data_IF_333338888846
#
_entry.id   IF_333338888846
#
_cell.length_a   1.000
_cell.length_b   1.000
_cell.length_c   1.000
_cell.angle_alpha   90.00
_cell.angle_beta   90.00
_cell.angle_gamma   90.00
#
_symmetry.space_group_name_H-M   'P 1'
#
loop_
_entity.id
_entity.type
_entity.pdbx_description
1 polymer ?
#
# COMPACT_ATOMS: atom_id res chain seq x y z
N UNK A 1 -1.84 -7.78 22.12
CA UNK A 1 -2.56 -8.65 21.33
C UNK A 1 -1.44 -8.99 20.20
N UNK A 2 -0.73 -10.69 20.24
CA UNK A 2 -0.05 -11.05 19.50
C UNK A 2 -0.47 -11.73 18.29
N UNK A 3 -0.16 -11.27 17.19
CA UNK A 3 -0.21 -11.83 15.62
C UNK A 3 0.48 -12.62 14.50
N UNK A 4 0.92 -13.28 14.60
CA UNK A 4 1.17 -14.26 13.64
C UNK A 4 0.83 -13.93 11.96
N UNK A 5 1.69 -13.29 11.18
CA UNK A 5 1.23 -13.24 9.97
C UNK A 5 1.67 -14.03 8.96
N UNK A 6 1.70 -15.18 8.10
CA UNK A 6 2.03 -15.84 7.71
C UNK A 6 1.76 -15.86 6.07
N UNK A 7 2.82 -15.98 5.33
CA UNK A 7 2.26 -16.36 4.18
C UNK A 7 3.51 -16.86 2.96
N UNK A 8 3.26 -17.17 1.85
CA UNK A 8 4.18 -18.04 1.19
C UNK A 8 5.92 -17.85 0.67
N UNK A 9 5.39 -16.58 0.78
CA UNK A 9 6.82 -15.39 0.90
C UNK A 9 6.51 -13.79 1.88
N UNK A 10 7.55 -13.40 2.44
CA UNK A 10 7.90 -12.30 3.13
C UNK A 10 8.64 -11.66 2.45
N UNK A 11 8.37 -10.12 1.72
CA UNK A 11 9.72 -9.65 1.55
C UNK A 11 9.71 -8.30 2.47
N UNK A 12 10.41 -8.58 3.25
CA UNK A 12 10.24 -6.92 4.11
C UNK A 12 10.71 -5.88 3.62
N UNK A 13 11.74 -5.82 2.70
CA UNK A 13 12.39 -5.06 2.23
C UNK A 13 13.04 -4.82 0.75
N UNK A 14 11.66 -4.99 -0.68
CA UNK A 14 11.83 -5.79 -1.64
C UNK A 14 12.60 -3.95 -2.43
N UNK A 15 12.85 -2.86 -1.74
CA UNK A 15 13.50 -2.13 -2.89
C UNK A 15 14.86 -2.21 -2.49
N UNK A 16 15.68 -2.87 -1.29
CA UNK A 16 16.96 -3.17 -1.19
C UNK A 16 17.51 -4.62 -1.42
N UNK A 17 17.98 -4.73 -2.41
CA UNK A 17 18.27 -6.27 -3.37
C UNK A 17 19.40 -6.95 -2.57
N UNK A 18 20.09 -6.62 -1.03
CA UNK A 18 20.32 -7.41 -0.60
C UNK A 18 19.71 -7.80 0.81
N UNK A 19 18.33 -7.26 0.89
CA UNK A 19 17.43 -7.11 2.01
C UNK A 19 17.01 -9.03 1.89
N UNK A 20 17.28 -9.52 2.93
CA UNK A 20 16.72 -11.39 3.04
C UNK A 20 14.78 -11.42 2.60
N UNK A 21 14.85 -12.16 2.05
CA UNK A 21 13.36 -12.84 1.90
C UNK A 21 13.26 -14.14 2.59
N UNK A 22 12.20 -14.52 2.94
CA UNK A 22 11.53 -15.09 3.69
C UNK A 22 10.93 -16.36 3.39
N UNK A 23 11.12 -17.59 2.35
CA UNK A 23 9.62 -18.52 1.85
C UNK A 23 9.27 -18.64 3.25
N UNK A 24 7.35 -19.03 3.14
CA UNK A 24 7.42 -19.62 4.28
C UNK A 24 7.43 -18.94 5.59
N UNK A 25 7.64 -17.16 5.21
CA UNK A 25 7.60 -16.77 6.20
C UNK A 25 6.44 -15.88 6.92
N UNK A 26 6.96 -15.36 8.40
CA UNK A 26 5.96 -14.52 9.00
C UNK A 26 6.53 -13.28 9.37
N UNK A 27 5.44 -12.62 9.59
CA UNK A 27 5.93 -11.09 10.76
C UNK A 27 4.88 -11.35 11.92
N UNK A 28 5.36 -11.18 12.92
CA UNK A 28 5.04 -11.36 14.57
C UNK A 28 4.63 -9.80 14.55
N UNK A 29 3.39 -10.02 15.41
CA UNK A 29 3.09 -8.01 15.80
C UNK A 29 2.69 -8.25 17.02
N UNK A 30 3.00 -7.43 17.65
CA UNK A 30 2.83 -6.94 19.11
C UNK A 30 2.03 -5.02 19.21
N UNK A 31 0.80 -5.19 19.18
CA UNK A 31 0.25 -4.27 19.43
C UNK A 31 0.21 -3.74 18.05
N UNK A 32 0.94 -2.27 18.04
CA UNK A 32 1.21 -1.18 17.09
C UNK A 32 2.65 -1.96 16.19
N UNK A 33 2.77 -2.48 16.45
CA UNK A 33 4.98 -2.74 15.84
C UNK A 33 5.18 -4.26 16.29
N UNK A 34 5.75 -4.12 14.88
CA UNK A 34 6.40 -5.55 14.49
C UNK A 34 7.50 -5.85 15.05
N UNK A 35 7.47 -6.99 15.98
CA UNK A 35 8.25 -7.84 16.91
C UNK A 35 9.32 -8.52 16.12
N UNK A 36 8.82 -9.22 15.36
CA UNK A 36 10.05 -10.04 14.20
C UNK A 36 9.60 -10.61 12.73
N UNK A 37 10.48 -10.78 12.38
CA UNK A 37 10.42 -11.31 11.13
C UNK A 37 11.40 -12.00 10.59
N UNK A 38 10.61 -13.06 10.18
CA UNK A 38 11.79 -14.74 9.45
C UNK A 38 10.56 -15.48 8.94
N UNK A 39 11.33 -17.09 9.21
CA UNK A 39 10.92 -17.91 8.48
C UNK A 39 9.76 -18.58 9.77
N UNK A 40 8.30 -18.62 9.76
CA UNK A 40 7.23 -18.86 10.19
C UNK A 40 7.53 -20.16 11.09
N UNK A 41 7.85 -21.31 11.10
CA UNK A 41 7.87 -22.67 11.86
C UNK A 41 9.11 -21.76 13.13
N UNK A 42 10.25 -21.21 13.19
CA UNK A 42 10.65 -20.66 14.08
C UNK A 42 9.81 -19.62 14.97
N UNK A 43 9.12 -18.97 14.37
CA UNK A 43 8.44 -18.08 15.13
C UNK A 43 7.03 -18.26 16.06
N UNK A 44 6.91 -19.33 15.59
CA UNK A 44 5.36 -20.14 15.64
C UNK A 44 6.02 -21.11 16.69
N UNK A 45 6.96 -21.72 17.01
CA UNK A 45 7.62 -22.27 17.91
C UNK A 45 8.09 -21.47 19.06
N UNK A 46 8.17 -20.39 18.96
CA UNK A 46 8.90 -19.79 20.21
C UNK A 46 7.40 -18.78 20.21
N UNK A 47 6.67 -18.93 19.82
CA UNK A 47 5.37 -17.51 20.54
C UNK A 47 4.12 -18.58 20.47
N UNK A 48 3.99 -19.66 20.52
CA UNK A 48 2.81 -20.69 20.80
C UNK A 48 1.30 -19.69 21.08
N UNK A 49 1.56 -18.64 21.55
CA UNK A 49 0.05 -17.93 21.84
C UNK A 49 -0.47 -17.29 21.05
N UNK A 50 0.50 -17.02 19.99
CA UNK A 50 -0.20 -16.17 19.53
C UNK A 50 -1.29 -16.43 18.06
N UNK A 51 -1.74 -15.65 17.71
CA UNK A 51 -2.95 -15.78 16.84
C UNK A 51 -2.71 -15.59 15.44
N UNK A 52 -2.83 -17.05 14.90
CA UNK A 52 -2.23 -17.03 13.43
C UNK A 52 -2.78 -16.51 12.63
N UNK A 53 -2.48 -15.70 11.68
CA UNK A 53 -3.32 -15.85 10.27
C UNK A 53 -2.88 -16.09 9.48
N UNK A 54 -3.05 -17.12 8.23
CA UNK A 54 -2.20 -17.66 7.35
C UNK A 54 -2.65 -16.73 5.95
N UNK A 55 -1.81 -16.88 5.23
CA UNK A 55 -2.67 -15.94 4.04
C UNK A 55 -2.00 -16.82 2.70
N UNK A 56 -2.05 -17.89 2.79
CA UNK A 56 -1.66 -18.85 2.11
C UNK A 56 -0.61 -18.41 0.50
N UNK A 57 -0.74 -18.75 -0.14
CA UNK A 57 0.03 -18.41 -1.42
C UNK A 57 0.48 -17.14 -1.84
N UNK A 58 0.04 -15.94 -0.78
CA UNK A 58 0.41 -14.86 -0.87
C UNK A 58 1.93 -14.02 -0.42
N UNK A 59 1.81 -13.41 -1.11
CA UNK A 59 3.45 -12.18 -0.42
C UNK A 59 2.64 -11.22 0.12
N UNK A 60 3.49 -11.14 1.11
CA UNK A 60 3.63 -10.01 2.39
C UNK A 60 4.79 -9.08 2.00
N UNK A 61 4.44 -7.71 1.94
CA UNK A 61 5.58 -6.78 1.51
C UNK A 61 5.06 -5.55 2.68
N UNK A 62 6.16 -4.33 2.65
CA UNK A 62 5.55 -2.82 2.81
C UNK A 62 4.37 -2.68 2.21
N UNK A 63 3.34 -2.21 3.18
CA UNK A 63 2.81 -1.02 2.16
C UNK A 63 2.88 -0.51 1.12
N UNK A 64 1.79 0.05 0.74
CA UNK A 64 2.40 1.04 -0.63
C UNK A 64 1.84 2.69 -0.43
N UNK A 65 2.98 3.47 -1.38
CA UNK A 65 2.98 5.06 -1.36
C UNK A 65 2.04 5.19 -2.46
N UNK A 66 0.67 6.06 -2.40
CA UNK A 66 0.38 6.78 -3.33
C UNK A 66 0.28 8.19 -3.33
N UNK A 67 1.20 8.50 -4.59
CA UNK A 67 1.73 10.00 -4.68
C UNK A 67 0.71 10.83 -5.28
N UNK A 68 -0.57 10.39 -5.72
CA UNK A 68 -1.49 11.39 -6.02
C UNK A 68 -2.13 11.75 -4.77
N UNK A 69 -2.67 11.40 -4.06
CA UNK A 69 -3.18 11.75 -2.57
C UNK A 69 -3.74 12.84 -2.80
N UNK A 70 -2.97 14.20 -3.21
CA UNK A 70 -3.61 15.57 -3.31
C UNK A 70 -4.82 15.66 -4.32
N UNK A 71 -4.49 15.03 -5.78
CA UNK A 71 -5.75 15.37 -6.31
C UNK A 71 -6.72 13.87 -6.23
N UNK A 72 -6.54 12.94 -5.91
CA UNK A 72 -7.66 11.81 -5.40
C UNK A 72 -8.26 12.22 -4.45
N UNK A 73 -7.75 13.14 -2.92
CA UNK A 73 -8.65 13.38 -2.05
C UNK A 73 -9.18 15.08 -2.37
N UNK A 74 -8.83 15.83 -2.72
CA UNK A 74 -9.54 17.17 -3.01
C UNK A 74 -9.88 17.25 -3.96
N UNK A 75 -9.82 16.73 -4.95
CA UNK A 75 -10.49 17.03 -6.55
C UNK A 75 -11.52 16.03 -6.95
N UNK A 76 -10.86 14.31 -6.91
CA UNK A 76 -11.58 13.71 -7.27
C UNK A 76 -12.63 13.37 -6.19
N UNK A 77 -13.89 13.33 -6.97
CA UNK A 77 -15.66 12.87 -5.78
C UNK A 77 -15.21 11.00 -6.15
N UNK A 78 -16.06 10.61 -4.93
CA UNK A 78 -15.82 9.20 -5.15
C UNK A 78 -17.22 9.13 -4.64
N UNK A 79 -18.04 8.73 -5.36
CA UNK A 79 -19.84 8.27 -5.00
C UNK A 79 -19.83 7.94 -4.33
N UNK A 80 -21.10 8.37 -3.67
CA UNK A 80 -21.87 7.12 -2.46
C UNK A 80 -22.71 6.66 -2.86
N UNK A 81 -22.57 4.99 -2.82
CA UNK A 81 -22.84 4.08 -3.43
C UNK A 81 -25.07 4.31 -3.61
N UNK A 82 -25.51 5.21 -2.50
CA UNK A 82 -26.75 5.53 -2.12
C UNK A 82 -27.42 6.55 -3.45
N UNK A 83 -26.15 7.46 -4.06
CA UNK A 83 -26.62 8.06 -5.15
C UNK A 83 -27.00 7.59 -6.24
N UNK A 84 -26.79 6.18 -6.48
CA UNK A 84 -27.16 5.42 -8.05
C UNK A 84 -26.45 5.71 -8.85
N UNK A 85 -25.15 6.88 -9.05
CA UNK A 85 -24.49 7.47 -9.72
C UNK A 85 -23.30 6.50 -10.44
N UNK A 86 -22.83 5.09 -9.72
CA UNK A 86 -21.70 4.03 -9.89
C UNK A 86 -20.99 4.39 -9.20
N UNK A 87 -20.07 3.75 -8.94
CA UNK A 87 -19.31 3.79 -8.36
C UNK A 87 -17.99 3.95 -8.59
N UNK A 88 -17.43 4.48 -9.70
CA UNK A 88 -16.26 5.08 -10.81
C UNK A 88 -15.93 6.44 -9.82
N UNK A 89 -14.75 6.90 -9.89
CA UNK A 89 -13.78 7.81 -8.97
C UNK A 89 -14.55 8.73 -10.34
N UNK A 90 -15.27 9.82 -10.04
CA UNK A 90 -15.46 11.15 -10.84
C UNK A 90 -14.44 12.20 -11.13
N UNK A 91 -13.47 12.02 -12.04
CA UNK A 91 -12.20 13.56 -12.40
C UNK A 91 -12.47 14.76 -12.09
N UNK A 92 -11.99 15.63 -11.27
CA UNK A 92 -12.13 17.11 -11.19
C UNK A 92 -13.52 17.16 -10.43
N UNK A 93 -14.60 15.71 -9.76
CA UNK A 93 -15.98 16.04 -9.53
C UNK A 93 -16.08 17.02 -8.54
N UNK A 94 -15.18 17.53 -7.45
CA UNK A 94 -15.15 18.17 -6.24
C UNK A 94 -14.50 19.76 -6.79
N UNK A 95 -13.97 19.93 -8.30
CA UNK A 95 -13.73 21.27 -8.35
C UNK A 95 -15.03 22.18 -8.25
N UNK A 96 -13.71 23.33 -7.73
CA UNK A 96 -15.24 24.02 -7.42
C UNK A 96 -16.57 23.95 -5.74
N UNK A 97 -16.13 22.64 -5.44
CA UNK A 97 -16.99 22.47 -4.40
C UNK A 97 -16.95 23.33 -2.83
N UNK A 98 -17.72 23.31 -2.07
CA UNK A 98 -17.74 24.30 -1.13
C UNK A 98 -18.11 23.34 0.10
N UNK A 99 -19.24 22.33 -0.19
CA UNK A 99 -19.74 21.74 1.27
C UNK A 99 -18.49 21.05 1.58
N UNK A 100 -18.00 21.53 2.40
CA UNK A 100 -16.89 20.24 3.03
C UNK A 100 -17.37 19.03 3.86
N UNK A 101 -18.44 19.01 4.20
CA UNK A 101 -18.91 17.39 4.74
C UNK A 101 -18.82 16.74 3.30
N UNK A 102 -19.77 17.04 2.46
CA UNK A 102 -19.27 15.92 1.14
C UNK A 102 -18.02 15.98 0.45
N UNK A 103 -17.28 16.91 0.34
CA UNK A 103 -15.50 16.91 0.41
C UNK A 103 -15.08 15.07 1.53
N UNK A 104 -14.90 15.88 2.49
CA UNK A 104 -14.47 14.87 3.68
C UNK A 104 -15.39 13.40 3.75
N UNK A 105 -16.66 13.64 2.99
CA UNK A 105 -17.37 11.98 3.27
C UNK A 105 -16.95 11.63 1.78
N UNK A 106 -16.53 12.17 0.80
CA UNK A 106 -15.82 11.99 -0.43
C UNK A 106 -14.63 11.53 -0.17
N UNK A 107 -13.68 12.02 0.41
CA UNK A 107 -12.24 11.60 0.75
C UNK A 107 -12.00 10.46 1.75
N UNK A 108 -12.92 10.08 2.87
CA UNK A 108 -13.01 8.50 3.10
C UNK A 108 -13.03 7.52 2.25
N UNK A 109 -13.83 7.85 1.38
CA UNK A 109 -14.72 6.77 0.35
C UNK A 109 -12.89 6.75 -0.44
N UNK A 110 -12.37 7.41 -1.04
CA UNK A 110 -11.27 7.39 -1.74
C UNK A 110 -10.04 6.81 -0.94
N UNK A 111 -10.22 6.90 0.48
CA UNK A 111 -9.02 6.61 1.31
C UNK A 111 -9.50 4.71 1.87
N UNK A 112 -10.64 4.45 1.96
CA UNK A 112 -10.83 3.53 2.22
C UNK A 112 -10.99 2.51 0.51
N UNK A 113 -10.97 2.65 -0.60
CA UNK A 113 -10.28 2.34 -1.91
C UNK A 113 -9.30 2.19 -1.69
N UNK A 114 -8.43 2.99 -1.56
CA UNK A 114 -6.91 2.58 -1.23
C UNK A 114 -6.11 1.59 -0.77
N UNK A 115 -6.86 1.59 0.28
CA UNK A 115 -6.76 0.80 1.77
C UNK A 115 -6.85 -0.93 0.88
N UNK A 116 -8.09 -1.04 -0.16
CA UNK A 116 -8.21 -2.18 -0.98
C UNK A 116 -6.82 -2.33 -1.93
N UNK A 117 -6.13 -1.23 -2.51
CA UNK A 117 -4.88 -1.48 -3.00
C UNK A 117 -3.83 -1.60 -2.21
N UNK A 118 -3.72 -1.68 -0.80
CA UNK A 118 -2.23 -1.87 -0.29
C UNK A 118 -1.57 -1.10 0.38
N UNK A 119 -2.63 0.47 0.12
CA UNK A 119 -1.95 1.82 -0.05
C UNK A 119 -1.72 1.94 1.66
N UNK A 120 -0.77 2.00 2.34
CA UNK A 120 -0.41 2.53 3.63
C UNK A 120 -0.06 4.45 4.20
N UNK A 121 0.63 4.75 3.03
CA UNK A 121 1.13 5.84 2.85
C UNK A 121 0.11 6.98 1.71
N UNK A 122 0.05 8.47 1.80
CA UNK A 122 -0.55 8.83 1.00
C UNK A 122 0.34 10.14 0.84
N UNK A 123 0.31 11.00 -0.35
CA UNK A 123 1.14 12.21 -0.10
C UNK A 123 0.42 13.54 -0.38
N UNK A 124 0.46 14.76 0.29
CA UNK A 124 0.26 15.37 0.46
C UNK A 124 0.52 16.76 -0.20
N UNK A 125 0.41 17.85 -0.05
CA UNK A 125 -0.66 18.70 0.63
C UNK A 125 -1.99 17.99 0.61
N UNK A 126 -2.65 18.13 1.88
CA UNK A 126 -4.29 18.78 1.71
C UNK A 126 -4.33 20.32 1.81
N UNK A 127 -5.15 20.50 1.46
CA UNK A 127 -5.81 21.69 2.06
C UNK A 127 -7.13 21.83 2.41
N UNK A 128 -8.19 20.98 2.31
CA UNK A 128 -9.41 21.12 2.76
C UNK A 128 -9.52 20.45 4.60
N UNK A 129 -10.14 21.40 5.59
CA UNK A 129 -9.97 21.14 6.75
C UNK A 129 -10.92 19.79 6.47
N UNK A 130 -11.72 19.21 5.96
CA UNK A 130 -12.39 18.37 6.22
C UNK A 130 -11.65 16.78 5.24
N UNK A 131 -10.67 17.08 4.81
CA UNK A 131 -10.03 16.02 4.16
C UNK A 131 -8.79 15.71 4.79
N UNK A 132 -7.97 16.44 5.82
CA UNK A 132 -6.96 16.67 6.57
C UNK A 132 -7.81 15.88 7.87
N UNK A 133 -8.86 16.20 7.98
CA UNK A 133 -9.75 15.54 9.36
C UNK A 133 -9.85 13.34 8.35
N UNK A 134 -10.43 13.62 7.40
CA UNK A 134 -10.77 12.10 7.11
C UNK A 134 -9.42 11.45 6.96
N UNK A 135 -7.80 12.19 6.65
CA UNK A 135 -6.95 11.51 6.60
C UNK A 135 -5.93 11.10 7.59
N UNK A 136 -5.98 12.24 8.55
CA UNK A 136 -6.09 12.09 10.07
C UNK A 136 -6.34 10.41 10.72
N UNK A 137 -7.78 10.38 10.65
CA UNK A 137 -8.44 9.22 10.83
C UNK A 137 -8.58 8.22 10.29
N UNK A 138 -7.89 7.68 9.01
CA UNK A 138 -7.66 6.60 8.34
C UNK A 138 -6.57 5.95 9.15
N UNK A 139 -5.64 6.41 9.44
CA UNK A 139 -4.21 5.78 10.15
C UNK A 139 -3.32 5.79 9.18
N UNK A 140 -3.66 6.37 7.82
CA UNK A 140 -2.30 6.13 6.47
C UNK A 140 -1.08 7.24 7.65
N UNK A 141 0.09 7.11 6.62
CA UNK A 141 1.19 7.86 6.88
C UNK A 141 0.98 8.89 5.94
N UNK A 142 0.80 10.28 6.40
CA UNK A 142 1.14 11.36 5.58
C UNK A 142 2.29 11.69 4.69
N UNK A 143 2.57 11.55 3.85
CA UNK A 143 3.97 11.88 3.43
C UNK A 143 3.89 13.75 3.05
N UNK A 144 4.94 14.31 2.68
CA UNK A 144 5.35 15.39 2.15
C UNK A 144 5.05 15.19 0.57
N UNK A 145 4.38 16.36 0.18
CA UNK A 145 4.05 16.61 -1.19
C UNK A 145 4.92 16.79 -2.08
N UNK A 146 5.55 16.47 -3.54
CA UNK A 146 6.59 16.94 -3.79
C UNK A 146 6.31 18.29 -4.57
N UNK A 147 7.01 19.35 -3.84
CA UNK A 147 6.40 20.89 -4.07
C UNK A 147 6.96 21.36 -2.70
N UNK A 148 6.97 21.16 -1.65
CA UNK A 148 8.14 21.21 -0.19
C UNK A 148 9.65 20.88 -0.56
N UNK A 149 10.45 21.56 -0.96
CA UNK A 149 11.63 21.44 -0.77
C UNK A 149 12.23 20.03 -0.90
N UNK A 150 12.13 19.34 -1.73
CA UNK A 150 12.82 17.99 -1.81
C UNK A 150 13.85 18.30 -2.54
N UNK A 151 15.25 18.37 -2.21
CA UNK A 151 16.80 18.48 -2.49
C UNK A 151 16.72 16.99 -3.43
N UNK A 152 17.71 17.47 -4.72
CA UNK A 152 17.96 16.63 -5.73
C UNK A 152 18.48 15.16 -4.80
N UNK A 153 18.07 13.85 -4.68
CA UNK A 153 18.84 13.42 -4.15
C UNK A 153 17.99 12.02 -3.78
N UNK A 154 17.24 11.07 -4.50
CA UNK A 154 16.98 10.29 -4.57
C UNK A 154 15.84 9.64 -5.67
N UNK A 155 16.25 8.74 -6.79
CA UNK A 155 15.28 8.38 -7.88
C UNK A 155 13.96 8.17 -7.48
N UNK A 156 12.63 9.23 -7.42
CA UNK A 156 11.80 8.98 -7.22
C UNK A 156 11.05 10.25 -7.49
N UNK A 157 10.13 9.76 -8.76
CA UNK A 157 9.36 10.57 -9.55
C UNK A 157 8.80 11.71 -8.86
N UNK A 158 9.00 13.06 -8.51
CA UNK A 158 7.99 13.97 -7.75
C UNK A 158 7.18 14.39 -8.72
N UNK A 159 5.59 13.30 -8.15
CA UNK A 159 4.28 13.90 -9.09
C UNK A 159 4.09 15.10 -8.22
N UNK A 160 4.41 16.15 -8.69
CA UNK A 160 3.63 17.88 -8.38
C UNK A 160 2.04 17.45 -7.91
N UNK A 161 2.33 17.99 -6.96
CA UNK A 161 0.62 18.50 -6.33
C UNK A 161 -0.13 18.86 -7.57
N UNK A 162 -1.23 18.30 -7.59
CA UNK A 162 -2.39 18.53 -8.57
C UNK A 162 -2.32 17.45 -9.95
N UNK A 163 -1.35 16.40 -9.99
CA UNK A 163 -1.11 15.71 -11.01
C UNK A 163 -2.27 14.51 -10.96
N UNK A 164 -3.05 13.97 -11.80
CA UNK A 164 -3.93 13.15 -11.94
C UNK A 164 -3.36 11.89 -11.79
N UNK A 165 -3.56 11.10 -11.15
CA UNK A 165 -3.07 9.41 -10.72
C UNK A 165 -4.19 8.61 -10.25
N UNK A 166 -3.86 7.06 -10.94
CA UNK A 166 -4.76 5.94 -10.22
C UNK A 166 -4.45 6.13 -8.28
N UNK A 167 -5.94 5.58 -8.13
CA UNK A 167 -5.73 4.63 -6.58
C UNK A 167 -5.03 3.60 -6.50
N UNK A 168 -5.22 2.85 -7.65
CA UNK A 168 -3.65 1.80 -7.51
C UNK A 168 -2.40 2.42 -8.44
N UNK A 169 -1.63 2.41 -7.21
CA UNK A 169 -0.33 2.56 -7.65
C UNK A 169 0.88 1.67 -8.04
N UNK A 170 0.20 0.86 -8.50
CA UNK A 170 0.77 -0.46 -9.14
C UNK A 170 0.63 -0.41 -10.42
N UNK A 171 -0.57 0.27 -10.74
CA UNK A 171 -1.31 0.77 -12.31
C UNK A 171 -0.06 1.52 -13.30
N UNK A 172 0.83 2.66 -12.27
CA UNK A 172 1.90 3.16 -13.17
C UNK A 172 3.12 3.35 -12.76
N UNK A 173 3.17 2.48 -11.25
CA UNK A 173 4.29 1.99 -10.45
C UNK A 173 5.13 0.85 -10.28
N UNK A 174 6.34 1.02 -10.58
CA UNK A 174 7.17 -0.97 -10.68
C UNK A 174 6.87 -1.06 -8.85
N UNK A 175 7.03 -2.00 -8.69
CA UNK A 175 6.71 -2.47 -7.11
C UNK A 175 7.37 -1.81 -6.05
N UNK A 176 8.75 -1.97 -6.40
CA UNK A 176 9.69 -0.92 -5.57
C UNK A 176 9.42 0.05 -5.66
N UNK A 177 8.92 1.08 -6.45
CA UNK A 177 8.64 2.49 -6.60
C UNK A 177 7.37 2.77 -5.76
N UNK A 178 6.62 2.03 -5.60
CA UNK A 178 5.30 1.87 -4.94
C UNK A 178 5.38 2.13 -3.71
N UNK A 179 6.55 1.15 -3.15
CA UNK A 179 6.60 0.82 -1.72
C UNK A 179 6.60 2.05 -0.67
N UNK A 180 6.14 1.89 0.21
CA UNK A 180 6.62 2.42 1.59
C UNK A 180 7.12 2.16 2.92
N UNK A 181 8.58 2.79 3.67
CA UNK A 181 9.28 2.06 4.50
C UNK A 181 9.76 0.35 4.41
N UNK A 182 9.72 -0.27 5.13
CA UNK A 182 9.89 -1.81 5.68
C UNK A 182 9.42 -2.46 6.69
N UNK A 183 9.29 -3.26 6.28
CA UNK A 183 8.60 -4.44 7.58
C UNK A 183 9.85 -4.26 8.54
N UNK A 184 10.06 -3.80 9.50
CA UNK A 184 11.28 -4.09 10.63
C UNK A 184 10.90 -3.94 11.67
N UNK A 185 11.51 -4.96 12.76
CA UNK A 185 11.67 -5.20 14.03
C UNK A 185 11.88 -3.51 14.87
N UNK A 186 10.15 -3.61 15.18
CA UNK A 186 10.50 -2.07 16.12
C UNK A 186 9.53 -1.48 15.47
N UNK A 187 9.35 -1.21 13.95
CA UNK A 187 8.74 -0.33 13.21
C UNK A 187 7.24 -0.74 13.39
N UNK A 188 6.65 0.07 12.96
CA UNK A 188 5.05 0.16 12.96
C UNK A 188 4.70 -0.83 11.96
N UNK A 189 3.66 -1.60 12.57
CA UNK A 189 3.36 -2.75 11.50
C UNK A 189 2.29 -2.62 10.52
N UNK A 190 2.93 -1.38 9.56
CA UNK A 190 1.87 -1.47 8.10
C UNK A 190 3.16 -2.21 6.67
N UNK A 191 1.69 -2.77 6.65
CA UNK A 191 2.06 -4.17 5.09
C UNK A 191 0.99 -4.26 4.48
N UNK A 192 0.79 -4.62 3.31
CA UNK A 192 -0.03 -5.32 2.56
C UNK A 192 0.33 -6.65 2.03
N UNK A 193 -0.53 -8.05 1.66
CA UNK A 193 -0.77 -8.77 1.46
C UNK A 193 -1.37 -8.84 -0.01
N UNK A 194 -0.17 -9.66 -1.10
CA UNK A 194 -1.09 -9.56 -2.65
C UNK A 194 -1.17 -11.44 -2.57
N UNK A 195 -1.93 -11.14 -3.72
CA UNK A 195 -2.25 -12.60 -4.23
C UNK A 195 -0.65 -12.89 -5.18
N UNK A 196 -0.81 -14.04 -5.43
CA UNK A 196 0.33 -14.12 -6.16
C UNK A 196 0.24 -13.66 -7.66
N UNK A 197 1.18 -13.14 -8.62
CA UNK A 197 0.74 -12.61 -10.09
C UNK A 197 0.34 -14.19 -10.80
N UNK A 198 -0.51 -13.18 -11.79
CA UNK A 198 -0.65 -14.37 -12.61
C UNK A 198 0.58 -15.02 -13.20
N UNK A 199 1.43 -16.27 -13.32
CA UNK A 199 2.29 -16.03 -14.55
C UNK A 199 2.00 -16.57 -15.66
N UNK A 200 2.61 -15.82 -16.61
CA UNK A 200 2.01 -15.54 -17.71
C UNK A 200 0.79 -14.92 -18.46
N UNK A 201 1.30 -13.22 -18.54
CA UNK A 201 0.25 -12.34 -19.38
C UNK A 201 1.74 -12.63 -20.54
N UNK A 202 1.85 -13.66 -21.62
CA UNK A 202 2.85 -13.17 -22.30
C UNK A 202 2.48 -12.00 -23.57
N UNK A 203 3.25 -10.66 -22.76
CA UNK A 203 3.77 -9.36 -23.17
C UNK A 203 5.33 -9.59 -24.01
N UNK A 204 5.09 -10.39 -25.24
CA UNK A 204 6.39 -9.84 -26.43
C UNK A 204 7.93 -9.93 -26.12
N UNK A 205 8.02 -11.33 -26.05
CA UNK A 205 9.63 -11.90 -26.92
C UNK A 205 10.64 -11.11 -26.05
N UNK A 206 11.08 -11.99 -24.98
CA UNK A 206 12.56 -12.06 -24.74
C UNK A 206 13.15 -13.17 -23.50
N UNK A 207 13.92 -13.40 -24.40
CA UNK A 207 14.75 -14.79 -23.80
C UNK A 207 14.61 -14.84 -22.22
N UNK A 208 14.46 -16.51 -22.33
CA UNK A 208 14.74 -17.32 -20.61
C UNK A 208 16.09 -17.51 -20.10
N UNK A 209 16.69 -16.41 -20.39
CA UNK A 209 18.54 -16.61 -19.69
C UNK A 209 19.20 -15.52 -19.16
N UNK A 210 19.25 -15.18 -17.70
CA UNK A 210 20.18 -14.30 -17.68
C UNK A 210 20.11 -14.41 -15.76
N UNK A 211 21.05 -14.99 -15.26
CA UNK A 211 21.57 -14.32 -14.23
C UNK A 211 21.96 -12.86 -13.65
N UNK A 212 21.51 -12.38 -12.82
CA UNK A 212 21.59 -10.69 -13.07
C UNK A 212 20.41 -10.04 -13.42
N UNK A 213 18.99 -10.27 -12.93
CA UNK A 213 18.01 -9.82 -13.46
C UNK A 213 17.87 -8.20 -12.46
N UNK A 214 18.51 -7.28 -13.40
CA UNK A 214 17.46 -5.71 -12.87
C UNK A 214 15.85 -6.42 -13.09
N UNK A 215 14.99 -5.73 -11.82
CA UNK A 215 13.92 -5.52 -12.03
C UNK A 215 12.90 -4.97 -12.50
N UNK A 216 12.64 -5.62 -13.87
CA UNK A 216 11.82 -4.66 -15.19
C UNK A 216 10.52 -4.30 -14.47
N UNK A 217 10.59 -3.39 -15.03
CA UNK A 217 8.78 -2.84 -14.90
C UNK A 217 7.72 -4.24 -15.15
N UNK A 218 7.24 -4.45 -14.37
CA UNK A 218 5.70 -4.87 -14.79
C UNK A 218 6.25 -6.50 -13.78
N UNK A 219 6.97 -6.64 -12.93
CA UNK A 219 6.91 -8.10 -11.74
C UNK A 219 6.19 -8.81 -11.93
N UNK A 220 6.23 -10.42 -12.04
CA UNK A 220 5.04 -11.15 -12.65
C UNK A 220 4.57 -11.59 -11.04
N UNK A 221 4.85 -10.32 -10.01
CA UNK A 221 4.80 -11.37 -8.59
C UNK A 221 3.42 -10.69 -7.88
N UNK A 222 2.63 -9.77 -8.41
CA UNK A 222 1.83 -9.22 -7.35
C UNK A 222 0.45 -9.03 -8.14
N UNK A 223 -0.21 -10.13 -7.88
CA UNK A 223 -1.66 -10.15 -8.05
C UNK A 223 -2.23 -8.90 -7.37
N UNK A 224 -3.51 -8.83 -7.13
CA UNK A 224 -4.69 -8.32 -6.36
C UNK A 224 -4.30 -7.92 -4.60
N UNK A 225 -4.50 -6.73 -4.05
CA UNK A 225 -4.32 -6.51 -2.61
C UNK A 225 -5.32 -7.57 -2.23
N UNK A 226 -5.10 -8.67 -1.19
CA UNK A 226 -5.70 -9.64 -0.59
C UNK A 226 -5.95 -8.90 1.04
N UNK A 227 -5.30 -8.23 1.57
CA UNK A 227 -5.67 -7.52 2.58
C UNK A 227 -4.05 -6.41 3.12
N UNK A 228 -4.81 -5.60 3.49
CA UNK A 228 -4.30 -4.09 4.30
C UNK A 228 -4.01 -4.35 5.30
N UNK A 229 -2.37 -3.86 6.52
CA UNK A 229 -2.55 -3.65 8.00
C UNK A 229 -1.82 -2.68 7.99
N UNK A 230 -2.87 -2.02 8.94
CA UNK A 230 -2.06 -0.36 9.59
C UNK A 230 -2.25 -0.60 11.07
N UNK A 231 -1.04 -0.14 11.61
CA UNK A 231 -0.48 0.05 13.14
C UNK A 231 -1.29 -1.67 13.62
N UNK A 232 -0.79 -2.62 13.49
CA UNK A 232 -0.69 -3.77 13.42
C UNK A 232 -2.57 -4.06 13.18
N UNK A 233 -3.28 -3.43 12.48
CA UNK A 233 -4.48 -3.61 12.56
C UNK A 233 -4.99 -3.76 11.01
N UNK A 234 -5.35 -5.25 10.83
CA UNK A 234 -6.42 -5.37 9.77
C UNK A 234 -7.11 -4.47 9.18
N UNK A 235 -7.16 -3.48 9.02
CA UNK A 235 -8.11 -2.69 7.85
C UNK A 235 -8.84 -2.68 6.22
N UNK A 236 -8.49 -3.73 5.65
CA UNK A 236 -8.52 -4.50 4.44
C UNK A 236 -8.70 -5.80 4.37
N UNK A 237 -9.75 -6.30 4.10
CA UNK A 237 -9.44 -7.74 3.81
C UNK A 237 -10.45 -8.07 2.59
N UNK A 238 -9.82 -8.48 1.33
CA UNK A 238 -10.79 -8.87 0.69
C UNK A 238 -11.36 -10.34 0.79
N UNK A 239 -12.64 -10.72 0.36
CA UNK A 239 -13.75 -11.67 0.75
C UNK A 239 -13.32 -12.72 -0.38
#
# INVERSE_FOLDING_TARGET
MLTLHRAALVLPDPADPTAPSHPDGAVLVRGELVEAVGAYAGLAAAHPEARVRDWGDALLTPGLRNPYGHWLLERTYHPDPREGVGDEPVPDGLAGERDEARCGASARRGLQRMLGFGVTAVAGPFERAAVRTAVARSGLTVLPGAGAGAGVGAAGDGVGAGVAGPLDPLAVLPLAGALHGRVAVGGRADFAVFAPGAEGVEGHGGDPVGTGGSVGTGGPWVGGCRATVLAGRLVFRRR
#
